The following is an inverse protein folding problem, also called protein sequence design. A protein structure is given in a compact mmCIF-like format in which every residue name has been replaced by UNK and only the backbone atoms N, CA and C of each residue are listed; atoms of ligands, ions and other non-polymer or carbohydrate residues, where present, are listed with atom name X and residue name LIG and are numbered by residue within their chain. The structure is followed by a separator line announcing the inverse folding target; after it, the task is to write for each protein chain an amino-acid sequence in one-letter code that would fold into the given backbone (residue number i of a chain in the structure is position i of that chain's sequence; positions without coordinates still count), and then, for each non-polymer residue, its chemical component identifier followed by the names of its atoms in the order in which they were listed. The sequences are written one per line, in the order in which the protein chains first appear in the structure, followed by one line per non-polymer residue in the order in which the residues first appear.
data_IF_939669983922
#
_entry.id   IF_939669983922
#
_cell.length_a   1.000
_cell.length_b   1.000
_cell.length_c   1.000
_cell.angle_alpha   90.00
_cell.angle_beta   90.00
_cell.angle_gamma   90.00
#
_symmetry.space_group_name_H-M   'P 1'
#
loop_
_entity.id
_entity.type
_entity.pdbx_description
1 polymer ?
#
# COMPACT_ATOMS: atom_id res chain seq x y z
N UNK A 1 -11.97 -5.77 11.99
CA UNK A 1 -10.34 -5.68 12.50
C UNK A 1 -9.94 -5.05 11.24
N UNK A 2 -9.04 -3.99 11.27
CA UNK A 2 -8.23 -3.91 9.78
C UNK A 2 -6.98 -4.40 10.13
N UNK A 3 -6.04 -4.82 9.23
CA UNK A 3 -4.69 -5.09 9.08
C UNK A 3 -3.79 -4.16 8.64
N UNK A 4 -3.00 -3.27 8.82
CA UNK A 4 -1.67 -2.89 8.33
C UNK A 4 -1.07 -3.83 7.29
N UNK A 5 -0.63 -3.78 6.01
CA UNK A 5 -0.43 -3.86 5.11
C UNK A 5 0.24 -2.67 4.29
N UNK A 6 1.58 -3.85 4.00
CA UNK A 6 2.64 -2.84 2.64
C UNK A 6 2.10 -3.27 1.52
N UNK A 7 2.14 -2.56 0.41
CA UNK A 7 1.52 -3.05 -1.11
C UNK A 7 3.13 -2.31 -1.99
N UNK A 8 3.72 -3.29 -2.39
CA UNK A 8 4.84 -2.59 -2.94
C UNK A 8 4.26 -3.57 -4.68
N UNK A 9 4.77 -2.38 -5.19
CA UNK A 9 4.58 -2.82 -6.90
C UNK A 9 6.14 -2.55 -7.56
N UNK A 10 5.81 -3.67 -8.48
CA UNK A 10 7.43 -4.00 -9.33
C UNK A 10 6.41 -3.77 -11.24
N UNK A 11 5.86 -2.95 -11.74
CA UNK A 11 5.29 -2.78 -12.92
C UNK A 11 6.12 -1.79 -14.17
N UNK A 12 6.24 -2.96 -14.97
CA UNK A 12 7.14 -2.83 -16.51
C UNK A 12 6.93 -1.64 -17.27
N UNK A 13 5.50 -1.59 -17.46
CA UNK A 13 5.19 -0.56 -18.47
C UNK A 13 4.89 1.27 -17.77
N UNK A 14 5.15 2.49 -18.09
CA UNK A 14 4.65 3.47 -17.46
C UNK A 14 3.58 4.12 -17.48
N UNK A 15 2.40 3.24 -18.05
CA UNK A 15 1.01 3.67 -18.51
C UNK A 15 0.52 3.37 -17.39
N UNK A 16 0.53 1.72 -17.28
CA UNK A 16 0.35 0.88 -16.20
C UNK A 16 0.54 1.29 -14.72
N UNK A 17 2.02 1.60 -14.68
CA UNK A 17 2.70 1.84 -13.37
C UNK A 17 1.54 3.45 -12.75
N UNK A 18 1.37 4.18 -13.95
CA UNK A 18 0.57 5.45 -13.36
C UNK A 18 -0.72 5.19 -12.90
N UNK A 19 -1.72 3.89 -13.46
CA UNK A 19 -3.10 3.95 -13.25
C UNK A 19 -2.20 3.50 -11.81
N UNK A 20 -2.13 1.96 -12.04
CA UNK A 20 -1.31 1.80 -10.25
C UNK A 20 -1.35 2.61 -9.17
N UNK A 21 -0.44 3.38 -9.64
CA UNK A 21 -0.21 4.53 -8.56
C UNK A 21 -1.35 5.23 -8.35
N UNK A 22 -2.29 5.70 -9.53
CA UNK A 22 -3.51 6.33 -9.44
C UNK A 22 -4.59 5.39 -8.25
N UNK A 23 -4.71 3.99 -8.63
CA UNK A 23 -5.72 3.35 -7.72
C UNK A 23 -5.15 3.12 -6.40
N UNK A 24 -4.19 3.23 -6.22
CA UNK A 24 -3.31 3.24 -4.92
C UNK A 24 -3.69 4.25 -3.74
N UNK A 25 -3.56 5.18 -4.24
CA UNK A 25 -3.63 6.60 -3.60
C UNK A 25 -5.35 6.76 -3.20
N UNK A 26 -6.48 5.94 -3.26
CA UNK A 26 -7.64 5.47 -2.86
C UNK A 26 -7.53 4.48 -1.72
N UNK A 27 -6.84 4.60 -1.63
CA UNK A 27 -6.23 2.71 -0.81
C UNK A 27 -5.30 3.28 0.44
N UNK A 28 -4.49 3.83 0.45
CA UNK A 28 -3.45 4.14 1.28
C UNK A 28 -2.61 5.29 1.28
N UNK A 29 -1.47 5.46 2.10
CA UNK A 29 -0.41 6.32 2.00
C UNK A 29 1.02 5.84 1.27
N UNK A 30 1.27 6.94 0.18
CA UNK A 30 2.55 6.41 -0.45
C UNK A 30 3.77 7.16 -0.07
N UNK A 31 4.64 5.92 0.14
CA UNK A 31 5.67 5.59 0.97
C UNK A 31 7.27 5.77 0.13
N UNK A 32 7.17 5.11 -0.90
CA UNK A 32 7.97 5.16 -1.78
C UNK A 32 7.65 5.12 -3.26
N UNK A 33 8.47 5.30 -4.17
CA UNK A 33 7.26 5.48 -5.64
C UNK A 33 6.93 3.99 -5.86
N UNK A 34 7.30 2.89 -5.47
CA UNK A 34 6.76 1.57 -5.85
C UNK A 34 5.98 0.95 -4.33
N UNK A 35 6.10 1.72 -3.65
CA UNK A 35 5.60 1.14 -2.24
C UNK A 35 4.03 2.08 -1.47
N UNK A 36 3.59 1.11 -1.04
CA UNK A 36 2.26 2.02 -0.71
C UNK A 36 1.95 1.64 1.06
N UNK A 37 1.18 1.97 1.70
CA UNK A 37 1.53 1.52 3.67
C UNK A 37 -0.54 1.29 3.27
N UNK A 38 -0.97 0.56 3.68
CA UNK A 38 -2.37 0.50 3.68
C UNK A 38 -3.12 -0.37 4.40
N UNK A 39 -4.46 0.52 5.41
CA UNK A 39 -5.06 -0.43 6.77
C UNK A 39 -6.37 -0.80 6.18
N UNK A 40 -6.29 -2.11 5.96
CA UNK A 40 -7.57 -2.56 4.90
C UNK A 40 -7.83 -3.97 5.70
N UNK A 41 -9.41 -3.99 5.76
CA UNK A 41 -10.69 -5.03 5.83
C UNK A 41 -10.15 -6.05 5.03
N UNK A 42 -10.17 -7.45 5.24
CA UNK A 42 -10.14 -8.49 4.37
C UNK A 42 -11.32 -7.84 3.02
N UNK A 43 -12.29 -7.63 3.21
CA UNK A 43 -13.06 -7.04 2.36
C UNK A 43 -12.12 -5.83 1.39
N UNK A 44 -11.65 -5.07 1.97
CA UNK A 44 -11.13 -3.79 1.10
C UNK A 44 -9.64 -4.63 0.84
N UNK A 45 -9.07 -5.37 1.12
CA UNK A 45 -7.80 -6.75 0.78
C UNK A 45 -8.23 -6.92 -0.99
N UNK A 46 -9.90 -8.06 -0.91
CA UNK A 46 -10.22 -8.08 -1.88
C UNK A 46 -10.31 -7.39 -2.86
N UNK A 47 -11.10 -6.61 -2.91
CA UNK A 47 -11.39 -5.32 -3.76
C UNK A 47 -10.22 -4.37 -4.24
N UNK A 48 -9.15 -4.29 -3.52
CA UNK A 48 -8.20 -3.91 -3.82
C UNK A 48 -7.18 -4.94 -4.85
N UNK A 49 -7.51 -5.67 -4.41
CA UNK A 49 -6.85 -7.23 -5.21
C UNK A 49 -7.44 -7.08 -6.85
N UNK A 50 -8.98 -7.07 -6.92
CA UNK A 50 -9.39 -6.87 -8.09
C UNK A 50 -9.23 -6.12 -8.86
N UNK A 51 -9.47 -4.42 -8.37
CA UNK A 51 -8.66 -3.74 -9.05
C UNK A 51 -7.59 -3.05 -9.97
N UNK A 52 -6.43 -4.29 -8.74
CA UNK A 52 -5.01 -4.26 -9.62
C UNK A 52 -5.28 -4.85 -10.67
N UNK A 53 -5.46 -6.05 -10.66
CA UNK A 53 -5.56 -7.72 -10.95
C UNK A 53 -6.26 -6.86 -12.54
N UNK A 54 -7.04 -6.09 -12.61
CA UNK A 54 -7.77 -5.93 -13.81
C UNK A 54 -6.56 -3.93 -15.02
N UNK A 55 -5.46 -4.30 -13.90
CA UNK A 55 -4.80 -3.33 -14.32
C UNK A 55 -3.52 -3.56 -14.73
N UNK A 56 -3.00 -4.07 -14.11
CA UNK A 56 -1.64 -4.99 -14.20
C UNK A 56 -1.57 -5.71 -15.41
N UNK A 57 -0.47 -6.13 -16.06
CA UNK A 57 0.28 -7.51 -16.46
C UNK A 57 0.35 -8.66 -15.95
N UNK A 58 -0.52 -9.74 -15.70
CA UNK A 58 -0.31 -10.74 -15.02
C UNK A 58 1.29 -11.42 -15.16
N UNK A 59 1.79 -11.71 -16.55
CA UNK A 59 3.23 -12.30 -16.64
C UNK A 59 4.57 -11.18 -16.34
N UNK A 60 4.16 -9.99 -16.57
CA UNK A 60 5.20 -8.84 -16.76
C UNK A 60 5.44 -7.84 -15.78
N UNK A 61 4.35 -7.83 -14.64
CA UNK A 61 4.40 -7.02 -13.37
C UNK A 61 3.86 -7.85 -12.25
N UNK A 62 4.57 -7.32 -11.36
CA UNK A 62 4.21 -8.25 -9.74
C UNK A 62 3.61 -7.14 -8.90
N UNK A 63 2.80 -7.21 -8.02
CA UNK A 63 2.61 -6.99 -6.71
C UNK A 63 2.56 -7.84 -5.42
N UNK A 64 3.21 -7.36 -4.60
CA UNK A 64 3.24 -7.69 -3.32
C UNK A 64 2.45 -7.67 -2.53
N UNK A 65 1.35 -7.88 -1.56
CA UNK A 65 0.95 -7.67 -0.22
C UNK A 65 1.76 -8.14 1.25
N UNK A 66 2.07 -7.52 1.83
CA UNK A 66 2.57 -8.11 3.07
C UNK A 66 1.81 -7.84 4.08
N UNK A 67 1.20 -9.02 5.14
CA UNK A 67 0.09 -8.59 5.72
C UNK A 67 1.12 -8.18 7.26
N UNK A 68 1.01 -7.46 8.06
CA UNK A 68 1.86 -6.52 8.91
C UNK A 68 0.92 -6.89 10.57
N UNK A 69 0.05 -7.64 10.26
CA UNK A 69 -1.04 -7.63 11.59
C UNK A 69 -1.76 -6.78 11.79
N UNK A 70 -2.65 -6.48 13.04
CA UNK A 70 -3.49 -5.66 13.47
C UNK A 70 -3.32 -4.17 13.43
N UNK A 71 -3.52 -3.23 12.89
CA UNK A 71 -2.99 -2.14 12.47
C UNK A 71 -3.05 -1.22 14.39
N UNK A 72 -4.47 -1.98 15.13
CA UNK A 72 -4.50 -1.55 16.31
C UNK A 72 -3.37 -1.89 17.43
N UNK A 73 -2.35 -0.69 18.11
CA UNK A 73 -1.37 -1.58 18.90
C UNK A 73 0.05 -1.56 18.59
N UNK A 74 -0.10 -1.08 17.16
CA UNK A 74 1.39 -1.31 16.32
C UNK A 74 2.29 -0.15 16.37
N UNK A 75 2.97 0.16 17.45
CA UNK A 75 4.53 1.19 17.72
C UNK A 75 5.02 1.27 16.40
N UNK A 76 5.62 2.15 16.38
CA UNK A 76 6.17 2.35 14.69
C UNK A 76 7.71 1.60 14.52
N UNK A 77 7.51 0.57 14.86
CA UNK A 77 9.36 0.13 15.36
C UNK A 77 9.22 -1.02 14.53
N UNK A 78 8.15 -1.70 13.42
CA UNK A 78 8.12 -2.60 12.08
C UNK A 78 8.83 -2.57 10.99
N UNK A 79 8.34 -0.90 11.05
CA UNK A 79 9.04 -0.59 9.45
C UNK A 79 10.69 0.06 9.54
N UNK A 80 11.58 -0.21 9.04
CA UNK A 80 12.89 0.27 9.48
C UNK A 80 13.46 0.58 8.14
N UNK A 81 14.10 2.61 7.96
CA UNK A 81 14.19 2.38 6.85
C UNK A 81 16.16 2.47 6.76
N UNK A 82 17.31 2.73 5.84
CA UNK A 82 18.34 3.18 5.55
C UNK A 82 18.37 4.31 4.76
N UNK A 83 19.19 5.36 5.42
CA UNK A 83 18.89 6.80 4.35
C UNK A 83 18.18 7.74 5.44
N UNK A 84 17.15 8.45 3.85
CA UNK A 84 16.04 8.73 4.21
C UNK A 84 14.67 8.50 5.51
N UNK A 85 14.69 9.14 6.76
CA UNK A 85 13.91 8.11 7.42
C UNK A 85 12.74 8.05 6.68
N UNK A 86 12.54 6.86 7.28
CA UNK A 86 10.34 6.35 7.43
C UNK A 86 9.90 7.40 8.51
N UNK A 87 9.31 8.30 7.64
CA UNK A 87 8.39 9.07 8.42
C UNK A 87 6.68 8.42 8.50
N UNK A 88 5.92 7.92 8.94
CA UNK A 88 4.53 7.43 9.43
C UNK A 88 4.10 8.45 9.29
N UNK A 89 3.38 9.02 7.87
CA UNK A 89 2.42 9.74 7.85
C UNK A 89 1.04 9.26 9.11
N UNK A 90 1.22 10.09 10.24
CA UNK A 90 0.44 9.58 11.61
C UNK A 90 -1.43 9.71 10.57
N UNK A 91 -2.20 9.32 10.28
CA UNK A 91 -3.18 9.67 9.07
C UNK A 91 -4.28 11.02 10.57
N UNK A 92 -4.38 11.68 9.97
CA UNK A 92 -4.54 13.45 10.23
C UNK A 92 -5.67 12.91 11.94
N UNK A 93 -4.80 13.53 12.86
CA UNK A 93 -6.48 14.62 14.15
C UNK A 93 -7.51 14.66 13.33
N UNK A 94 -8.20 14.07 13.68
CA UNK A 94 -9.69 14.95 13.35
C UNK A 94 -9.71 15.93 14.12
N UNK A 95 -9.73 16.91 13.38
CA UNK A 95 -10.16 17.90 13.67
C UNK A 95 -11.73 18.32 13.75
N UNK A 96 -12.40 18.11 15.32
CA UNK A 96 -13.94 18.37 15.25
C UNK A 96 -14.40 19.39 14.41
#
# INVERSE_FOLDING_TARGET
MRNSYIVAYDIADPKRLRLVFKTMRAWGDHLQYSVFECQLTRMDLARLRAELAEIIHHDLDQVLFVDLGPAEGRGDRVISALGKPYTSVDAPLIVL
#
